data_IF_990058334294
#
_entry.id   IF_990058334294
#
_cell.length_a   1.000
_cell.length_b   1.000
_cell.length_c   1.000
_cell.angle_alpha   90.00
_cell.angle_beta   90.00
_cell.angle_gamma   90.00
#
_symmetry.space_group_name_H-M   'P 1'
#
loop_
_entity.id
_entity.type
_entity.pdbx_description
1 polymer ?
#
# COMPACT_ATOMS: atom_id res chain seq x y z
N UNK A 1 9.83 -8.67 -13.43
CA UNK A 1 10.82 -8.01 -12.17
C UNK A 1 10.81 -8.05 -11.16
N UNK A 2 10.31 -9.58 -10.53
CA UNK A 2 9.83 -10.25 -9.52
C UNK A 2 10.86 -10.84 -8.50
N UNK A 3 12.21 -11.49 -9.60
CA UNK A 3 12.59 -12.78 -9.36
C UNK A 3 13.75 -12.36 -9.19
N UNK A 4 14.59 -11.38 -9.56
CA UNK A 4 16.24 -10.28 -9.07
C UNK A 4 16.41 -10.23 -7.25
N UNK A 5 15.09 -10.35 -6.33
CA UNK A 5 15.63 -9.27 -5.02
C UNK A 5 14.78 -10.39 -4.05
N UNK A 6 15.42 -11.08 -3.31
CA UNK A 6 15.19 -12.55 -2.22
C UNK A 6 14.97 -11.20 -0.95
N UNK A 7 14.31 -10.54 -1.08
CA UNK A 7 13.61 -9.54 0.15
C UNK A 7 12.61 -10.57 1.07
N UNK A 8 12.89 -11.60 1.62
CA UNK A 8 11.64 -12.30 2.86
C UNK A 8 11.62 -11.30 3.59
N UNK A 9 10.27 -10.96 3.77
CA UNK A 9 9.67 -9.80 4.55
C UNK A 9 8.21 -9.16 4.52
N UNK A 10 7.97 -8.87 5.90
CA UNK A 10 6.21 -8.38 5.68
C UNK A 10 6.36 -7.03 4.42
N UNK A 11 7.23 -6.49 3.98
CA UNK A 11 7.95 -5.23 2.81
C UNK A 11 7.49 -5.80 1.47
N UNK A 12 8.20 -6.91 1.53
CA UNK A 12 7.84 -7.30 0.18
C UNK A 12 6.38 -8.06 -0.50
N UNK A 13 5.34 -8.16 0.57
CA UNK A 13 4.55 -8.50 0.60
C UNK A 13 3.32 -7.24 0.19
N UNK A 14 3.63 -5.77 1.19
CA UNK A 14 2.82 -4.65 0.68
C UNK A 14 3.95 -3.88 -0.20
N UNK A 15 4.57 -4.19 -0.88
CA UNK A 15 5.40 -3.76 -2.09
C UNK A 15 4.67 -4.29 -3.33
N UNK A 16 4.46 -5.55 -3.59
CA UNK A 16 3.15 -6.06 -4.70
C UNK A 16 1.94 -5.56 -4.59
N UNK A 17 1.42 -5.80 -3.25
CA UNK A 17 0.00 -4.86 -3.45
C UNK A 17 0.40 -3.40 -3.97
N UNK A 18 0.86 -2.65 -3.29
CA UNK A 18 1.15 -1.20 -4.15
C UNK A 18 1.77 -1.47 -5.60
N UNK A 19 2.39 -2.10 -6.16
CA UNK A 19 2.14 -2.45 -7.14
C UNK A 19 1.01 -2.92 -8.19
N UNK A 20 0.70 -3.71 -7.55
CA UNK A 20 -1.36 -4.50 -8.00
C UNK A 20 -1.83 -2.88 -8.00
N UNK A 21 -1.83 -2.18 -7.35
CA UNK A 21 -2.80 -1.11 -7.43
C UNK A 21 -2.60 -0.17 -8.26
N UNK A 22 -1.11 0.16 -8.26
CA UNK A 22 -0.27 1.23 -9.79
C UNK A 22 -0.83 0.31 -11.06
N UNK A 23 -0.82 -0.78 -10.54
CA UNK A 23 -1.39 -1.58 -12.23
C UNK A 23 -2.74 -1.65 -12.64
N UNK A 24 -3.48 -1.62 -11.68
CA UNK A 24 -5.03 -1.94 -11.79
C UNK A 24 -5.67 -0.17 -11.50
N UNK A 25 -4.77 1.03 -11.24
CA UNK A 25 -5.34 2.70 -11.21
C UNK A 25 -6.01 2.27 -10.14
N UNK A 26 -5.60 1.34 -9.15
CA UNK A 26 -6.28 1.57 -7.74
C UNK A 26 -5.91 3.01 -6.89
N UNK A 27 -6.20 3.75 -6.65
CA UNK A 27 -6.07 5.16 -5.64
C UNK A 27 -6.36 5.13 -4.40
N UNK A 28 -6.47 4.57 -3.49
CA UNK A 28 -6.91 4.22 -2.23
C UNK A 28 -6.93 3.15 -1.20
N UNK A 29 -6.11 3.41 -0.49
CA UNK A 29 -5.53 1.97 0.38
C UNK A 29 -5.98 1.86 1.67
N UNK A 30 -7.13 1.16 2.03
CA UNK A 30 -7.93 1.32 3.63
C UNK A 30 -6.86 0.40 4.05
N UNK A 31 -6.22 0.84 5.16
CA UNK A 31 -5.75 -0.50 6.00
C UNK A 31 -5.56 0.02 7.53
N UNK A 32 -5.08 -0.87 8.33
CA UNK A 32 -4.61 -0.34 9.67
C UNK A 32 -3.26 0.04 10.22
N UNK A 33 -2.51 -0.22 8.92
CA UNK A 33 -0.93 -0.24 9.33
C UNK A 33 -0.36 0.41 8.39
N UNK A 34 -0.95 1.96 8.19
CA UNK A 34 -0.56 2.98 6.91
C UNK A 34 1.27 2.79 6.76
N UNK A 35 1.51 2.81 8.03
CA UNK A 35 2.97 2.73 8.27
C UNK A 35 3.83 1.79 7.70
N UNK A 36 3.44 0.64 7.42
CA UNK A 36 4.34 0.05 6.81
C UNK A 36 4.49 -0.29 5.53
N UNK A 37 3.58 0.65 4.46
CA UNK A 37 3.75 1.09 3.29
C UNK A 37 4.41 2.40 2.99
N UNK A 38 5.47 1.80 1.78
CA UNK A 38 5.95 2.95 1.30
C UNK A 38 5.43 3.68 0.52
N UNK A 39 5.45 5.16 0.66
CA UNK A 39 4.45 5.92 -0.11
C UNK A 39 4.83 5.89 -1.68
N UNK A 40 4.03 5.81 -2.06
CA UNK A 40 3.92 5.64 -3.97
C UNK A 40 2.97 6.95 -4.89
N UNK A 41 3.44 7.47 -5.53
CA UNK A 41 2.35 8.57 -6.37
C UNK A 41 1.16 8.06 -7.09
N UNK A 42 0.08 8.46 -6.58
CA UNK A 42 -1.14 8.01 -7.15
C UNK A 42 -1.75 6.64 -6.35
N UNK A 43 -1.71 6.19 -5.29
CA UNK A 43 -2.24 5.75 -4.15
C UNK A 43 -1.88 6.63 -2.87
N UNK A 44 -3.46 6.53 -2.24
CA UNK A 44 -3.39 7.51 -0.87
C UNK A 44 -3.57 6.45 0.27
N UNK A 45 -3.08 6.14 1.08
CA UNK A 45 -2.87 5.12 2.26
C UNK A 45 -3.44 5.77 3.13
N UNK A 46 -4.82 4.82 3.66
CA UNK A 46 -6.00 5.40 4.64
C UNK A 46 -6.26 4.81 5.89
N UNK A 47 -6.00 5.63 6.97
CA UNK A 47 -6.08 4.54 8.34
C UNK A 47 -7.91 4.94 8.32
N UNK A 48 -8.75 3.69 8.61
CA UNK A 48 -9.82 3.41 8.99
C UNK A 48 -10.30 4.76 9.97
N UNK A 49 -9.75 4.91 10.93
CA UNK A 49 -9.63 6.40 11.71
C UNK A 49 -10.12 7.43 10.90
N UNK A 50 -9.60 7.97 10.00
CA UNK A 50 -9.89 9.34 8.96
C UNK A 50 -10.73 9.26 8.52
N UNK A 51 -11.66 8.58 8.27
CA UNK A 51 -13.09 7.98 7.52
C UNK A 51 -13.93 8.48 8.42
N UNK A 52 -13.82 7.25 9.74
CA UNK A 52 -15.21 7.88 10.55
C UNK A 52 -15.19 9.43 10.94
N UNK A 53 -14.02 9.72 11.37
CA UNK A 53 -13.83 11.13 11.99
C UNK A 53 -14.30 12.16 11.27
N UNK A 54 -14.41 12.28 9.84
CA UNK A 54 -14.74 13.23 8.95
C UNK A 54 -16.21 13.61 8.76
N UNK A 55 -16.79 13.31 9.97
CA UNK A 55 -18.34 13.68 10.32
C UNK A 55 -18.83 14.83 10.77
#
# INVERSE_FOLDING_TARGET
LVIAHNIKGKRTHDLRLLAVMKAHQISNLLTFNPEDFIAIPGVNIIHPQEIVNSS
#
